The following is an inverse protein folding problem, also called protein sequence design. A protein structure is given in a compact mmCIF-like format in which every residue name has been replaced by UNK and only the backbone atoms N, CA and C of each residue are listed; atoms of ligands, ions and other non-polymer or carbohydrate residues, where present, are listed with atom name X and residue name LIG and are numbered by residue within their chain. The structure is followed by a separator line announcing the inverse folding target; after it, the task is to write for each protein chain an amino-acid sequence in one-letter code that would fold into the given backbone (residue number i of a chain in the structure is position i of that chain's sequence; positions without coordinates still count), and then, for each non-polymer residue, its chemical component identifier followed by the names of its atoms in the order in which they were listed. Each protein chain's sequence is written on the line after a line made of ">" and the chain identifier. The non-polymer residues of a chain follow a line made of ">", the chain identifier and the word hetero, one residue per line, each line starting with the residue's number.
data_IF_773374118247
#
_entry.id   IF_773374118247
#
_cell.length_a   1.000
_cell.length_b   1.000
_cell.length_c   1.000
_cell.angle_alpha   90.00
_cell.angle_beta   90.00
_cell.angle_gamma   90.00
#
_symmetry.space_group_name_H-M   'P 1'
#
loop_
_entity.id
_entity.type
_entity.pdbx_description
1 polymer ?
#
# COMPACT_ATOMS: atom_id res chain seq x y z
N UNK A 1 4.21 4.17 -15.24
CA UNK A 1 4.30 4.06 -14.14
C UNK A 1 4.29 5.34 -12.68
N UNK A 2 4.63 6.70 -13.65
CA UNK A 2 4.52 7.93 -12.38
C UNK A 2 3.11 8.42 -11.65
N UNK A 3 2.54 6.70 -12.00
CA UNK A 3 1.03 7.02 -11.37
C UNK A 3 0.19 7.73 -9.93
N UNK A 4 1.25 7.43 -9.22
CA UNK A 4 0.90 8.23 -8.33
C UNK A 4 1.76 9.18 -7.48
N UNK A 5 1.34 10.41 -8.34
CA UNK A 5 1.92 11.86 -7.56
C UNK A 5 1.21 11.73 -6.07
N UNK A 6 1.54 10.86 -5.41
CA UNK A 6 0.67 10.74 -3.74
C UNK A 6 1.78 11.72 -3.03
N UNK A 7 2.74 11.54 -3.58
CA UNK A 7 4.21 12.03 -2.99
C UNK A 7 4.89 11.28 -2.73
N UNK A 8 4.48 10.00 -2.31
CA UNK A 8 5.89 8.83 -1.90
C UNK A 8 6.43 8.75 -3.51
N UNK A 9 8.05 8.05 -2.93
CA UNK A 9 8.90 8.32 -4.25
C UNK A 9 9.12 6.92 -4.40
N UNK A 10 8.64 5.66 -4.49
CA UNK A 10 7.72 4.60 -4.86
C UNK A 10 6.59 4.32 -5.19
N UNK A 11 6.02 3.69 -6.43
CA UNK A 11 4.60 3.00 -6.64
C UNK A 11 4.61 1.78 -5.46
N UNK A 12 3.38 1.25 -5.45
CA UNK A 12 2.94 -0.02 -4.58
C UNK A 12 3.81 -0.79 -4.97
N UNK A 13 4.11 -1.50 -6.39
CA UNK A 13 4.15 -2.32 -6.71
C UNK A 13 5.38 -2.39 -7.25
N UNK A 14 6.24 -1.09 -7.33
CA UNK A 14 7.95 -1.36 -7.08
C UNK A 14 8.07 -1.49 -5.50
N UNK A 15 7.59 -0.85 -4.48
CA UNK A 15 7.76 -1.48 -2.86
C UNK A 15 7.66 -2.99 -2.83
N UNK A 16 6.47 -3.59 -3.32
CA UNK A 16 6.58 -5.09 -3.42
C UNK A 16 7.37 -5.43 -3.74
N UNK A 17 7.76 -5.66 -5.32
CA UNK A 17 9.30 -5.72 -5.88
C UNK A 17 10.89 -5.53 -5.02
N UNK A 18 10.71 -4.55 -4.45
CA UNK A 18 12.08 -4.19 -3.31
C UNK A 18 11.82 -4.83 -2.17
N UNK A 19 10.89 -5.28 -1.45
CA UNK A 19 10.37 -6.22 -0.21
C UNK A 19 10.80 -7.71 -0.59
N UNK A 20 10.67 -7.96 -1.90
CA UNK A 20 10.33 -9.48 -2.21
C UNK A 20 9.45 -10.04 -2.32
N UNK A 21 8.60 -10.35 -3.37
CA UNK A 21 7.19 -11.12 -3.94
C UNK A 21 7.20 -12.60 -2.80
N UNK A 22 8.44 -13.18 -2.33
CA UNK A 22 8.18 -14.60 -2.00
C UNK A 22 8.31 -13.95 -0.05
N UNK A 23 8.62 -12.87 0.38
CA UNK A 23 9.12 -12.54 1.62
C UNK A 23 8.09 -11.80 1.98
N UNK A 24 6.92 -11.09 0.62
CA UNK A 24 5.62 -10.74 1.16
C UNK A 24 4.53 -11.91 1.68
N UNK A 25 4.97 -13.37 0.43
CA UNK A 25 4.10 -14.53 0.59
C UNK A 25 4.39 -15.26 1.65
N UNK A 26 5.70 -15.20 2.28
CA UNK A 26 6.07 -15.90 4.12
C UNK A 26 5.10 -15.07 4.62
N UNK A 27 5.21 -13.87 4.75
CA UNK A 27 4.76 -12.68 5.74
C UNK A 27 3.53 -12.59 5.79
N UNK A 28 2.76 -13.08 4.58
CA UNK A 28 0.84 -13.51 4.40
C UNK A 28 0.63 -14.52 4.96
N UNK A 29 1.77 -16.03 4.52
CA UNK A 29 1.44 -16.98 5.96
C UNK A 29 1.52 -17.25 6.91
N UNK A 30 2.22 -16.65 7.45
CA UNK A 30 2.66 -16.92 8.76
C UNK A 30 2.13 -15.54 9.56
N UNK A 31 1.37 -14.73 9.07
CA UNK A 31 0.25 -13.79 10.05
C UNK A 31 -1.18 -14.55 9.86
N UNK A 32 -1.39 -15.27 8.90
CA UNK A 32 -3.25 -15.75 9.08
C UNK A 32 -2.46 -17.11 9.65
N UNK A 33 -1.67 -17.85 10.13
CA UNK A 33 -1.58 -19.02 10.72
C UNK A 33 -1.75 -17.98 12.55
N UNK A 34 -0.65 -17.20 12.59
CA UNK A 34 -0.83 -16.67 14.08
C UNK A 34 -2.35 -16.15 14.39
N UNK A 35 -3.01 -15.39 13.30
CA UNK A 35 -4.13 -14.72 13.49
C UNK A 35 -5.44 -16.08 13.37
N UNK A 36 -4.78 -17.48 13.19
CA UNK A 36 -5.89 -18.30 12.66
C UNK A 36 -6.84 -17.69 11.89
N UNK A 37 -6.35 -17.69 10.59
CA UNK A 37 -7.19 -17.11 9.25
C UNK A 37 -6.34 -17.67 8.36
N UNK A 38 -7.44 -18.32 7.36
CA UNK A 38 -7.00 -19.22 6.22
C UNK A 38 -6.69 -17.83 5.32
N UNK A 39 -5.79 -18.05 4.73
CA UNK A 39 -4.27 -17.96 4.37
C UNK A 39 -4.91 -16.90 2.41
N UNK A 40 -5.80 -17.88 2.21
CA UNK A 40 -6.45 -18.51 0.89
C UNK A 40 -7.55 -17.23 0.35
N UNK A 41 -7.96 -17.07 1.96
CA UNK A 41 -8.89 -15.90 1.61
C UNK A 41 -8.17 -14.38 1.86
N UNK A 42 -7.24 -14.55 1.63
CA UNK A 42 -6.24 -13.28 1.55
C UNK A 42 -6.25 -12.54 -0.11
N UNK A 43 -7.50 -11.22 0.19
CA UNK A 43 -7.27 -11.13 -2.14
C UNK A 43 -5.87 -10.67 -2.62
N UNK A 44 -4.88 -10.95 -1.89
CA UNK A 44 -3.45 -11.01 -2.44
C UNK A 44 -3.15 -12.45 -2.73
N UNK A 45 -3.11 -13.32 -1.64
CA UNK A 45 -2.91 -14.70 -1.58
C UNK A 45 -2.54 -15.41 -2.87
N UNK A 46 -3.86 -15.47 -3.98
CA UNK A 46 -3.70 -16.19 -5.20
C UNK A 46 -2.82 -15.28 -6.53
N UNK A 47 -2.41 -14.24 -6.05
CA UNK A 47 -1.50 -13.62 -6.84
C UNK A 47 -0.34 -13.72 -6.38
N UNK A 48 0.20 -13.59 -5.21
CA UNK A 48 0.95 -13.55 -4.52
C UNK A 48 1.76 -15.32 -5.44
N UNK A 49 1.08 -15.88 -4.84
CA UNK A 49 1.75 -17.55 -4.94
C UNK A 49 1.98 -17.83 -6.79
N UNK A 50 0.87 -17.34 -7.20
CA UNK A 50 0.85 -17.02 -8.59
C UNK A 50 2.36 -16.67 -9.04
N UNK A 51 2.73 -15.49 -8.49
CA UNK A 51 3.93 -14.78 -9.05
C UNK A 51 5.40 -15.67 -9.06
N UNK A 52 4.78 -15.54 -7.43
CA UNK A 52 6.59 -16.72 -6.95
C UNK A 52 6.49 -17.77 -7.05
N UNK A 53 5.43 -19.18 -6.93
CA UNK A 53 5.20 -20.36 -6.88
C UNK A 53 5.17 -20.56 -8.25
N UNK A 54 4.18 -20.13 -9.28
CA UNK A 54 4.22 -21.02 -10.23
C UNK A 54 5.04 -20.41 -11.95
N UNK A 55 5.23 -19.27 -11.76
CA UNK A 55 6.29 -17.95 -12.72
C UNK A 55 7.51 -17.59 -12.07
N UNK A 56 7.76 -18.42 -10.64
CA UNK A 56 9.30 -18.21 -10.40
C UNK A 56 9.57 -16.27 -10.38
N UNK A 57 8.81 -15.40 -9.94
CA UNK A 57 8.59 -14.05 -9.83
C UNK A 57 9.02 -13.57 -8.35
N UNK A 58 10.19 -13.46 -7.95
CA UNK A 58 10.57 -13.13 -6.35
C UNK A 58 10.85 -11.31 -5.87
N UNK A 59 10.49 -10.84 -7.13
CA UNK A 59 10.90 -9.36 -7.02
C UNK A 59 12.31 -8.96 -7.49
N UNK A 60 12.48 -7.75 -7.24
CA UNK A 60 13.85 -6.70 -7.70
C UNK A 60 14.81 -7.81 -7.58
N UNK A 61 15.17 -8.50 -6.27
CA UNK A 61 16.43 -9.09 -6.34
C UNK A 61 16.94 -10.45 -7.28
N UNK A 62 15.69 -11.01 -7.74
CA UNK A 62 15.50 -11.97 -8.91
C UNK A 62 15.25 -11.80 -10.38
N UNK A 63 15.57 -10.39 -10.17
CA UNK A 63 15.67 -9.91 -11.54
C UNK A 63 14.22 -9.57 -12.16
N UNK A 64 12.87 -9.94 -11.63
CA UNK A 64 11.75 -10.08 -12.27
C UNK A 64 10.76 -10.21 -11.47
N UNK A 65 9.73 -9.68 -11.27
CA UNK A 65 8.34 -9.28 -9.79
C UNK A 65 7.42 -8.76 -10.67
N UNK A 66 6.60 -7.73 -10.26
CA UNK A 66 5.76 -7.31 -11.34
C UNK A 66 6.15 -6.33 -12.21
N UNK A 67 7.72 -5.98 -12.01
CA UNK A 67 8.06 -5.66 -13.43
C UNK A 67 8.97 -6.16 -13.63
N UNK A 68 9.20 -5.97 -15.25
CA UNK A 68 10.67 -6.61 -15.38
C UNK A 68 12.16 -5.40 -15.10
N UNK A 69 13.34 -6.23 -14.74
CA UNK A 69 14.49 -5.20 -14.82
C UNK A 69 15.62 -5.39 -15.48
N UNK A 70 15.87 -4.39 -15.67
CA UNK A 70 17.37 -4.53 -16.69
C UNK A 70 18.78 -4.51 -15.71
N UNK A 71 19.43 -4.55 -16.51
CA UNK A 71 21.17 -5.09 -15.44
C UNK A 71 21.26 -3.94 -14.65
N UNK A 72 21.21 -2.93 -14.99
CA UNK A 72 21.11 -1.85 -14.05
C UNK A 72 20.45 -1.84 -12.75
N UNK A 73 19.47 -3.22 -12.67
CA UNK A 73 18.47 -3.31 -11.82
C UNK A 73 17.24 -2.26 -11.38
N UNK A 74 17.12 -1.60 -12.49
CA UNK A 74 15.64 -0.29 -12.60
C UNK A 74 15.04 -1.67 -13.21
N UNK A 75 13.24 -0.98 -12.74
CA UNK A 75 12.32 -1.13 -13.63
C UNK A 75 12.42 -0.95 -15.28
N UNK A 76 11.79 -1.59 -15.80
CA UNK A 76 11.61 -0.95 -17.36
C UNK A 76 10.32 -1.24 -18.00
N UNK A 77 9.36 -1.81 -17.37
CA UNK A 77 8.11 -1.87 -17.41
C UNK A 77 7.51 -2.94 -17.04
N UNK A 78 6.47 -2.99 -16.52
CA UNK A 78 5.34 -4.06 -15.82
C UNK A 78 5.27 -5.12 -16.66
N UNK A 79 5.39 -6.39 -16.14
CA UNK A 79 5.52 -7.45 -16.86
C UNK A 79 4.30 -7.88 -17.80
N UNK A 80 4.26 -8.12 -19.31
CA UNK A 80 2.92 -8.19 -19.69
C UNK A 80 2.46 -9.59 -19.62
N UNK A 81 2.48 -10.62 -19.02
CA UNK A 81 2.25 -11.59 -18.08
C UNK A 81 0.86 -11.45 -17.24
N UNK A 82 1.27 -10.70 -16.35
CA UNK A 82 0.27 -10.29 -15.54
C UNK A 82 -1.26 -10.01 -16.45
N UNK A 83 -1.55 -9.69 -17.35
CA UNK A 83 -2.94 -9.95 -18.20
C UNK A 83 -3.26 -10.95 -17.93
N UNK A 84 -2.66 -11.89 -18.09
CA UNK A 84 -2.93 -13.52 -18.00
C UNK A 84 -4.15 -13.32 -16.33
N UNK A 85 -4.23 -12.72 -15.38
CA UNK A 85 -4.85 -12.86 -14.13
C UNK A 85 -5.61 -11.19 -13.96
N UNK A 86 -4.92 -10.03 -14.48
CA UNK A 86 -5.42 -8.99 -14.66
C UNK A 86 -5.59 -8.28 -15.96
N UNK A 87 -7.05 -8.08 -15.71
CA UNK A 87 -7.42 -7.20 -16.71
C UNK A 87 -7.64 -5.77 -16.77
N UNK A 88 -6.76 -5.59 -17.68
CA UNK A 88 -6.23 -4.37 -17.97
C UNK A 88 -7.53 -3.03 -18.53
N UNK A 89 -8.48 -2.77 -17.64
CA UNK A 89 -9.57 -1.92 -18.09
C UNK A 89 -9.30 -0.69 -18.84
N UNK A 90 -8.19 -0.26 -18.65
CA UNK A 90 -8.02 1.52 -19.51
C UNK A 90 -6.40 1.30 -19.66
N UNK A 91 -5.89 2.25 -20.15
CA UNK A 91 -4.91 2.68 -20.81
C UNK A 91 -3.97 3.54 -20.12
N UNK A 92 -5.01 4.84 -19.44
CA UNK A 92 -4.34 5.50 -18.77
C UNK A 92 -5.85 5.57 -17.76
N UNK A 93 -4.51 6.25 -16.33
CA UNK A 93 -6.02 6.34 -15.25
C UNK A 93 -6.73 7.18 -14.97
N UNK A 94 -7.77 7.20 -15.33
CA UNK A 94 -8.77 8.34 -15.18
C UNK A 94 -8.27 9.31 -14.04
N UNK A 95 -8.91 10.66 -14.24
CA UNK A 95 -8.18 11.62 -13.09
C UNK A 95 -9.15 11.44 -12.19
N UNK A 96 -10.58 11.53 -11.77
CA UNK A 96 -11.02 10.78 -10.62
C UNK A 96 -10.40 9.60 -10.08
N UNK A 97 -10.41 8.86 -10.65
CA UNK A 97 -9.83 7.04 -10.59
C UNK A 97 -8.46 7.37 -9.73
N UNK A 98 -7.53 8.65 -10.26
CA UNK A 98 -6.66 8.51 -9.51
C UNK A 98 -6.27 9.22 -8.86
N UNK A 99 -7.32 10.47 -8.21
CA UNK A 99 -7.47 11.10 -7.02
C UNK A 99 -7.94 10.17 -6.04
N UNK A 100 -9.31 9.44 -6.25
CA UNK A 100 -9.65 8.17 -5.38
C UNK A 100 -8.28 7.06 -4.93
N UNK A 101 -7.76 6.32 -5.83
CA UNK A 101 -6.36 5.89 -5.40
C UNK A 101 -5.51 6.22 -4.64
N UNK A 102 -5.64 7.28 -4.93
CA UNK A 102 -4.32 8.56 -4.11
C UNK A 102 -5.00 8.47 -2.21
N UNK A 103 -6.40 8.81 -2.20
CA UNK A 103 -6.71 9.03 -1.48
C UNK A 103 -6.53 7.39 -0.44
N UNK A 104 -7.62 6.42 -1.05
CA UNK A 104 -7.23 5.45 -0.23
C UNK A 104 -5.74 5.34 0.18
N UNK A 105 -4.77 5.32 -0.43
CA UNK A 105 -3.45 4.88 -0.18
C UNK A 105 -3.03 5.92 1.04
N UNK A 106 -3.57 6.94 1.02
CA UNK A 106 -3.07 7.66 2.09
C UNK A 106 -3.97 7.53 3.16
N UNK A 107 -4.80 7.70 3.08
CA UNK A 107 -6.24 7.33 4.27
C UNK A 107 -5.52 6.45 5.07
N UNK A 108 -5.18 4.93 4.48
CA UNK A 108 -4.79 3.64 4.68
C UNK A 108 -3.60 3.74 6.09
N UNK A 109 -2.90 4.43 5.42
CA UNK A 109 -1.29 5.06 6.00
C UNK A 109 -1.55 5.91 7.59
N UNK A 110 -2.64 6.80 7.41
CA UNK A 110 -2.75 7.67 8.66
C UNK A 110 -3.61 6.84 9.62
N UNK A 111 -4.69 6.01 9.28
CA UNK A 111 -5.57 5.26 10.24
C UNK A 111 -4.70 3.88 10.69
N UNK A 112 -4.07 3.67 10.22
CA UNK A 112 -2.55 3.06 10.86
C UNK A 112 -1.91 3.41 12.05
N UNK A 113 -1.30 4.85 11.42
CA UNK A 113 -0.70 5.18 12.50
C UNK A 113 -1.70 5.95 13.61
N UNK A 114 -2.79 6.47 13.66
CA UNK A 114 -3.80 6.54 14.37
C UNK A 114 -4.14 5.30 15.37
N UNK A 115 -3.91 4.11 14.33
CA UNK A 115 -4.09 3.00 16.13
C UNK A 115 -2.73 2.78 16.73
N UNK A 116 -1.70 2.90 16.09
CA UNK A 116 -0.13 3.11 16.79
C UNK A 116 -0.70 4.29 18.02
N UNK A 117 -1.48 4.98 17.65
CA UNK A 117 -1.49 6.02 19.27
C UNK A 117 -2.58 5.09 19.91
N UNK A 118 -3.70 5.03 19.22
CA UNK A 118 -4.45 4.71 20.38
C UNK A 118 -4.08 3.18 21.33
N UNK A 119 -3.27 2.37 20.39
CA UNK A 119 -2.49 1.73 21.14
C UNK A 119 -1.30 1.79 22.29
N UNK A 120 -0.72 3.29 22.02
CA UNK A 120 0.46 3.48 22.93
C UNK A 120 1.85 3.00 22.24
N UNK A 121 1.72 2.60 21.34
CA UNK A 121 2.96 2.47 20.51
C UNK A 121 3.86 3.90 19.94
N UNK A 122 2.91 4.79 19.83
CA UNK A 122 3.33 6.07 19.73
C UNK A 122 2.44 7.22 20.72
N UNK A 123 3.50 7.89 21.05
CA UNK A 123 3.09 9.01 22.20
C UNK A 123 2.97 10.35 21.74
N UNK A 124 3.78 10.63 20.98
CA UNK A 124 3.97 12.10 20.27
C UNK A 124 3.96 12.36 19.19
N UNK A 125 3.08 12.98 18.61
CA UNK A 125 2.50 13.43 17.30
C UNK A 125 3.91 14.25 16.14
N UNK A 126 4.73 14.13 16.60
CA UNK A 126 5.78 14.64 15.56
C UNK A 126 7.06 13.56 15.52
N UNK A 127 6.89 12.45 16.24
CA UNK A 127 7.41 11.19 16.32
C UNK A 127 6.79 10.81 14.95
N UNK A 128 5.67 10.62 15.51
CA UNK A 128 4.62 10.13 14.10
C UNK A 128 4.67 10.80 12.47
N UNK A 129 4.65 12.13 12.66
CA UNK A 129 5.01 13.03 11.40
C UNK A 129 6.20 12.59 10.56
N UNK A 130 7.32 13.17 12.12
CA UNK A 130 8.96 12.52 11.39
C UNK A 130 8.91 11.14 10.43
N UNK A 131 8.66 10.55 11.63
CA UNK A 131 8.85 9.02 11.64
C UNK A 131 7.89 8.79 9.99
N UNK A 132 6.74 8.90 9.92
CA UNK A 132 6.06 8.56 8.26
C UNK A 132 6.97 8.87 7.35
N UNK A 133 7.13 9.94 7.59
CA UNK A 133 8.13 10.51 6.39
C UNK A 133 9.45 10.30 6.29
N UNK A 134 10.36 10.00 7.00
CA UNK A 134 12.04 9.43 7.26
C UNK A 134 11.77 8.12 7.29
N UNK A 135 10.83 6.91 7.55
CA UNK A 135 11.18 6.11 7.99
C UNK A 135 10.24 5.41 6.55
N UNK A 136 9.08 5.27 6.21
CA UNK A 136 8.62 5.07 4.80
C UNK A 136 7.92 5.58 3.99
N UNK A 137 8.76 7.17 3.80
CA UNK A 137 8.56 8.25 2.45
C UNK A 137 7.02 8.39 2.56
N UNK A 138 6.45 8.61 3.74
CA UNK A 138 4.79 8.60 3.67
C UNK A 138 5.39 10.88 2.60
N UNK A 139 4.22 10.60 2.42
CA UNK A 139 4.18 12.13 1.35
C UNK A 139 4.79 13.54 2.07
N UNK A 140 5.61 14.06 1.74
CA UNK A 140 6.59 14.77 2.52
C UNK A 140 5.45 16.58 2.68
N UNK A 141 4.57 16.43 1.23
CA UNK A 141 4.28 18.27 1.64
C UNK A 141 3.14 18.17 2.30
N UNK A 142 2.61 16.73 3.18
CA UNK A 142 1.62 16.38 3.85
C UNK A 142 2.01 17.29 5.19
N UNK A 143 3.10 17.13 5.50
CA UNK A 143 4.13 17.43 7.18
C UNK A 143 4.03 16.33 7.88
N UNK A 144 3.45 14.72 7.33
CA UNK A 144 3.30 13.60 8.29
C UNK A 144 1.55 13.07 8.16
N UNK A 145 1.86 11.69 8.64
CA UNK A 145 0.57 11.39 8.82
C UNK A 145 -0.67 11.81 9.71
N UNK A 146 -0.02 12.94 10.83
CA UNK A 146 -1.08 13.12 11.14
C UNK A 146 -1.21 14.85 10.75
N UNK A 147 -0.40 15.17 10.10
CA UNK A 147 -0.68 16.95 9.93
C UNK A 147 -1.56 16.26 8.57
N UNK A 148 -1.16 15.53 7.83
CA UNK A 148 -2.01 15.35 7.18
C UNK A 148 -3.80 15.03 7.47
N UNK A 149 -3.83 14.29 8.59
CA UNK A 149 -5.13 14.30 9.23
C UNK A 149 -5.89 15.72 9.09
N UNK A 150 -5.14 16.36 10.15
CA UNK A 150 -5.54 17.82 10.81
C UNK A 150 -5.30 19.29 9.66
N UNK A 151 -4.35 18.84 8.98
CA UNK A 151 -4.23 20.22 8.25
C UNK A 151 -4.48 20.26 6.78
N UNK A 152 -5.05 19.13 6.13
CA UNK A 152 -5.39 18.56 4.87
C UNK A 152 -6.98 18.47 5.00
N UNK A 153 -8.02 17.75 5.96
CA UNK A 153 -8.82 17.39 6.00
C UNK A 153 -9.90 18.08 7.52
N UNK A 154 -9.00 17.94 8.19
CA UNK A 154 -9.67 18.39 9.80
C UNK A 154 -10.36 17.09 10.25
N UNK A 155 -10.24 15.96 11.29
CA UNK A 155 -10.16 15.19 12.59
C UNK A 155 -12.06 14.65 11.38
N UNK A 156 -13.21 15.81 12.04
CA UNK A 156 -14.36 15.59 11.52
C UNK A 156 -14.48 14.66 10.24
N UNK A 157 -13.62 15.66 8.87
CA UNK A 157 -14.15 15.14 7.58
C UNK A 157 -13.23 14.10 6.96
N UNK A 158 -12.29 13.81 8.14
CA UNK A 158 -11.33 12.62 7.54
C UNK A 158 -11.76 11.20 7.86
N UNK A 159 -12.81 11.50 9.12
CA UNK A 159 -13.34 10.35 9.78
C UNK A 159 -14.70 10.03 8.93
N UNK A 160 -14.99 10.60 8.35
CA UNK A 160 -16.39 10.63 7.29
C UNK A 160 -15.92 10.03 5.99
N UNK A 161 -14.91 10.45 5.67
CA UNK A 161 -14.19 10.23 4.43
C UNK A 161 -13.68 8.55 4.65
N UNK A 162 -13.02 8.31 6.05
CA UNK A 162 -12.60 6.97 5.95
C UNK A 162 -14.00 6.26 6.34
N UNK A 163 -14.98 6.25 6.97
CA UNK A 163 -16.04 5.35 6.67
C UNK A 163 -16.33 5.31 5.42
N UNK A 164 -16.38 6.52 4.53
CA UNK A 164 -17.41 5.81 3.32
C UNK A 164 -16.15 5.24 2.53
N UNK A 165 -15.03 5.56 2.74
CA UNK A 165 -13.63 4.18 2.35
C UNK A 165 -14.30 3.39 2.24
N UNK A 166 -14.79 2.55 3.67
CA UNK A 166 -15.19 1.52 4.62
C UNK A 166 -15.72 0.92 4.27
N UNK A 167 -17.15 1.54 3.84
CA UNK A 167 -18.41 1.16 3.11
C UNK A 167 -17.90 0.83 1.44
N UNK A 168 -17.35 1.56 1.02
CA UNK A 168 -16.68 0.78 0.01
C UNK A 168 -16.26 0.19 -0.79
N UNK A 169 -14.99 -0.10 -0.01
CA UNK A 169 -13.90 -0.54 -0.43
C UNK A 169 -13.29 -1.75 1.05
N UNK A 170 -14.28 -1.64 1.98
CA UNK A 170 -14.37 -2.52 3.28
C UNK A 170 -13.12 -2.28 4.69
N UNK A 171 -13.66 -2.76 5.52
CA UNK A 171 -13.18 -2.55 6.82
C UNK A 171 -11.84 -2.06 7.11
N UNK A 172 -11.07 -2.10 6.03
CA UNK A 172 -9.61 -1.41 6.41
C UNK A 172 -9.44 -0.44 6.73
N UNK A 173 -10.37 0.34 5.87
CA UNK A 173 -10.30 1.66 6.30
C UNK A 173 -11.37 2.59 7.24
N UNK A 174 -12.26 1.26 7.98
CA UNK A 174 -12.74 1.87 9.22
C UNK A 174 -11.62 2.54 10.25
N UNK A 175 -12.23 4.16 10.68
CA UNK A 175 -11.82 4.88 11.02
C UNK A 175 -11.64 4.01 12.72
N UNK A 176 -10.24 4.27 13.69
CA UNK A 176 -10.55 3.70 14.84
C UNK A 176 -11.24 5.03 16.03
N UNK A 177 -11.35 4.38 17.20
CA UNK A 177 -12.60 5.40 17.98
C UNK A 177 -11.67 6.41 18.47
N UNK A 178 -10.57 6.79 18.74
CA UNK A 178 -9.77 7.95 18.75
C UNK A 178 -10.71 9.17 18.19
#
# INVERSE_FOLDING_TARGET
>A
TTLFRSGMPMGPLEVSDSVGLDTALKIGKTNAELNQQDYKKDPRAAMLSWLVEDKGRVGRKGGKGYYEYGDDGKPTRIWPGISERIEVKTKECPPELKVELTKRYLFRQCIEVARCFEEGVITDPRDADVGSILAWGFAPYSGGCISYIDLFWGTKKFVEEADRLADTYGERFRPNKL
#
